data_IF_001552599969
#
_entry.id   IF_001552599969
#
_cell.length_a   1.000
_cell.length_b   1.000
_cell.length_c   1.000
_cell.angle_alpha   90.00
_cell.angle_beta   90.00
_cell.angle_gamma   90.00
#
_symmetry.space_group_name_H-M   'P 1'
#
loop_
_entity.id
_entity.type
_entity.pdbx_description
1 polymer ?
#
# COMPACT_ATOMS: atom_id res chain seq x y z
N UNK A 1 -10.47 18.15 10.30
CA UNK A 1 -9.63 17.49 9.71
C UNK A 1 -10.79 16.63 8.99
N UNK A 2 -10.58 16.43 7.98
CA UNK A 2 -11.17 15.26 7.01
C UNK A 2 -10.58 13.74 6.84
N UNK A 3 -11.19 13.11 7.40
CA UNK A 3 -10.77 11.56 6.50
C UNK A 3 -12.06 11.58 5.49
N UNK A 4 -11.41 10.96 4.16
CA UNK A 4 -11.73 10.76 2.80
C UNK A 4 -11.72 10.06 2.64
N UNK A 5 -13.10 8.72 2.83
CA UNK A 5 -13.54 7.51 1.96
C UNK A 5 -13.05 7.49 0.26
N UNK A 6 -12.42 7.18 -0.72
CA UNK A 6 -12.73 6.86 -1.44
C UNK A 6 -12.85 5.64 -2.71
N UNK A 7 -13.74 5.81 -3.30
CA UNK A 7 -14.14 4.36 -3.89
C UNK A 7 -13.25 4.14 -5.01
N UNK A 8 -12.82 2.83 -4.99
CA UNK A 8 -11.85 1.97 -5.96
C UNK A 8 -12.85 2.27 -6.95
N UNK A 9 -12.07 2.57 -8.88
CA UNK A 9 -12.17 2.63 -9.97
C UNK A 9 -12.55 0.84 -10.32
N UNK A 10 -13.90 1.10 -11.30
CA UNK A 10 -14.64 -0.62 -11.35
C UNK A 10 -13.75 -1.28 -12.23
N UNK A 11 -12.47 -1.23 -12.94
CA UNK A 11 -11.36 -1.92 -13.09
C UNK A 11 -11.66 -2.63 -11.74
N UNK A 12 -10.78 -2.26 -10.71
CA UNK A 12 -10.29 -2.22 -9.52
C UNK A 12 -11.18 -2.83 -8.75
N UNK A 13 -12.51 -2.51 -8.44
CA UNK A 13 -14.06 -3.03 -8.31
C UNK A 13 -14.24 -4.22 -8.76
N UNK A 14 -13.89 -4.15 -10.01
CA UNK A 14 -14.56 -6.16 -10.37
C UNK A 14 -13.25 -7.07 -10.51
N UNK A 15 -11.73 -6.74 -10.28
CA UNK A 15 -11.13 -7.57 -10.02
C UNK A 15 -10.90 -7.78 -8.61
N UNK A 16 -11.22 -6.85 -7.86
CA UNK A 16 -11.65 -7.32 -6.55
C UNK A 16 -12.54 -8.30 -5.66
N UNK A 17 -13.78 -7.78 -7.03
CA UNK A 17 -14.48 -8.29 -6.64
C UNK A 17 -14.89 -9.97 -6.80
N UNK A 18 -14.44 -10.62 -8.19
CA UNK A 18 -14.20 -11.78 -8.71
C UNK A 18 -13.14 -12.57 -7.39
N UNK A 19 -12.34 -11.68 -7.45
CA UNK A 19 -10.92 -12.41 -6.38
C UNK A 19 -11.35 -12.67 -4.85
N UNK A 20 -12.74 -11.83 -4.04
CA UNK A 20 -13.59 -11.91 -2.73
C UNK A 20 -14.35 -12.87 -2.61
N UNK A 21 -15.20 -13.16 -4.23
CA UNK A 21 -16.38 -14.24 -4.50
C UNK A 21 -15.55 -15.37 -4.08
N UNK A 22 -14.97 -15.71 -4.72
CA UNK A 22 -13.68 -16.82 -5.32
C UNK A 22 -13.27 -17.46 -4.06
N UNK A 23 -12.24 -16.71 -2.95
CA UNK A 23 -12.12 -16.56 -2.19
C UNK A 23 -12.70 -17.49 -0.86
N UNK A 24 -14.06 -16.31 -0.96
CA UNK A 24 -15.45 -16.64 0.18
C UNK A 24 -15.84 -18.16 -0.76
N UNK A 25 -16.08 -18.57 -1.53
CA UNK A 25 -16.62 -20.01 -1.68
C UNK A 25 -15.29 -21.06 -1.75
N UNK A 26 -14.05 -20.70 -1.53
CA UNK A 26 -12.75 -21.54 -1.00
C UNK A 26 -13.23 -21.81 0.47
N UNK A 27 -13.17 -20.58 1.12
CA UNK A 27 -13.32 -20.73 2.41
C UNK A 27 -14.61 -21.27 2.96
N UNK A 28 -15.38 -21.11 2.24
CA UNK A 28 -16.79 -21.44 2.48
C UNK A 28 -16.63 -23.64 2.39
N UNK A 29 -16.08 -23.69 1.13
CA UNK A 29 -15.88 -25.23 0.66
C UNK A 29 -15.12 -25.71 2.05
N UNK A 30 -14.03 -25.38 2.08
CA UNK A 30 -13.19 -25.31 3.07
C UNK A 30 -13.35 -25.79 4.76
N UNK A 31 -14.34 -24.81 5.16
CA UNK A 31 -14.82 -25.22 6.22
C UNK A 31 -15.59 -26.29 6.43
N UNK A 32 -16.87 -26.76 5.26
CA UNK A 32 -17.59 -27.36 5.16
C UNK A 32 -16.82 -28.77 5.37
N UNK A 33 -15.62 -28.95 4.64
CA UNK A 33 -15.23 -30.31 4.53
C UNK A 33 -14.32 -30.38 5.43
N UNK A 34 -13.59 -29.42 6.22
CA UNK A 34 -12.61 -29.94 7.34
C UNK A 34 -13.11 -29.35 8.75
N UNK A 35 -13.69 -28.34 8.68
CA UNK A 35 -14.25 -28.22 9.99
C UNK A 35 -13.15 -26.43 10.94
N UNK A 36 -12.46 -26.23 9.48
CA UNK A 36 -11.50 -25.27 10.07
C UNK A 36 -10.93 -23.99 8.60
N UNK A 37 -10.77 -23.18 9.27
CA UNK A 37 -10.26 -22.21 8.01
C UNK A 37 -9.17 -22.62 7.18
N UNK A 38 -9.30 -22.29 6.04
CA UNK A 38 -8.41 -22.50 5.30
C UNK A 38 -6.48 -21.62 5.96
N UNK A 39 -5.65 -21.64 4.76
CA UNK A 39 -4.28 -21.29 5.46
C UNK A 39 -4.82 -19.57 4.96
N UNK A 40 -4.21 -18.66 5.99
CA UNK A 40 -4.21 -17.06 6.12
C UNK A 40 -3.71 -16.53 4.39
N UNK A 41 -2.42 -16.87 4.32
CA UNK A 41 -1.83 -16.79 2.75
C UNK A 41 -3.00 -16.44 1.48
N UNK A 42 -4.00 -17.17 1.51
CA UNK A 42 -4.95 -17.50 0.46
C UNK A 42 -5.41 -15.83 0.62
N UNK A 43 -5.54 -15.13 1.45
CA UNK A 43 -6.03 -13.46 1.34
C UNK A 43 -4.94 -12.75 -0.07
N UNK A 44 -3.94 -13.07 -0.69
CA UNK A 44 -2.87 -12.69 -1.12
C UNK A 44 -2.47 -12.90 -2.28
N UNK A 45 -2.90 -14.58 -2.67
CA UNK A 45 -3.05 -15.20 -3.76
C UNK A 45 -3.72 -14.79 -4.89
N UNK A 46 -3.12 -14.61 -5.99
CA UNK A 46 -3.78 -14.59 -7.56
C UNK A 46 -4.79 -15.89 -7.48
N UNK A 47 -5.65 -15.34 -8.58
CA UNK A 47 -6.94 -16.33 -8.42
C UNK A 47 -6.24 -17.51 -9.24
N UNK A 48 -5.18 -18.06 -9.64
CA UNK A 48 -4.73 -19.36 -10.68
C UNK A 48 -3.81 -19.98 -9.02
N UNK A 49 -3.49 -19.46 -8.21
CA UNK A 49 -2.66 -19.89 -7.22
C UNK A 49 -3.93 -20.57 -6.04
N UNK A 50 -4.82 -19.85 -6.10
CA UNK A 50 -5.88 -20.27 -5.08
C UNK A 50 -6.57 -21.18 -5.50
N UNK A 51 -6.76 -21.20 -7.16
CA UNK A 51 -7.64 -22.08 -7.29
C UNK A 51 -6.63 -23.80 -7.58
N UNK A 52 -5.44 -23.68 -7.49
CA UNK A 52 -4.42 -24.43 -7.72
C UNK A 52 -4.60 -25.10 -6.41
N UNK A 53 -4.52 -24.72 -4.94
CA UNK A 53 -4.51 -24.82 -3.94
C UNK A 53 -5.89 -25.66 -3.37
N UNK A 54 -6.79 -25.07 -4.18
CA UNK A 54 -8.06 -25.63 -3.64
C UNK A 54 -8.16 -26.87 -4.12
N UNK A 55 -8.17 -26.96 -5.60
CA UNK A 55 -8.04 -28.44 -6.32
C UNK A 55 -7.57 -29.27 -5.56
N UNK A 56 -6.12 -29.14 -5.10
CA UNK A 56 -5.35 -29.89 -4.31
C UNK A 56 -6.07 -30.09 -3.03
N UNK A 57 -6.38 -29.69 -2.17
CA UNK A 57 -7.06 -29.66 -0.72
C UNK A 57 -8.87 -30.30 -1.03
N UNK A 58 -9.25 -29.90 -1.27
CA UNK A 58 -11.22 -30.57 -2.45
C UNK A 58 -11.40 -31.39 -2.80
N UNK A 59 -12.21 -32.39 -2.55
CA UNK A 59 -12.77 -33.81 -3.22
C UNK A 59 -13.63 -33.29 -4.05
N UNK A 60 -14.08 -34.08 -5.01
CA UNK A 60 -14.89 -34.27 -5.76
C UNK A 60 -16.70 -34.77 -4.95
N UNK A 61 -17.35 -33.99 -5.01
CA UNK A 61 -17.71 -33.31 -6.32
C UNK A 61 -17.57 -31.42 -6.18
N UNK A 62 -17.18 -31.54 -4.60
CA UNK A 62 -16.95 -29.94 -4.86
C UNK A 62 -15.96 -28.42 -5.21
N UNK A 63 -14.61 -29.94 -5.80
CA UNK A 63 -13.66 -29.60 -6.49
C UNK A 63 -13.99 -29.20 -7.90
N UNK A 64 -15.14 -29.99 -8.51
CA UNK A 64 -15.47 -29.53 -9.97
C UNK A 64 -16.60 -28.75 -9.86
N UNK A 65 -17.55 -28.47 -9.12
CA UNK A 65 -18.35 -27.21 -8.58
C UNK A 65 -17.20 -25.84 -8.44
N UNK A 66 -16.39 -25.84 -7.48
CA UNK A 66 -15.76 -24.37 -7.32
C UNK A 66 -14.72 -24.50 -9.09
N UNK A 67 -13.99 -25.24 -9.46
CA UNK A 67 -13.58 -24.68 -11.20
C UNK A 67 -14.61 -24.07 -12.04
N UNK A 68 -16.36 -24.73 -11.70
CA UNK A 68 -17.33 -24.01 -12.92
C UNK A 68 -17.88 -22.81 -12.29
N UNK A 69 -17.52 -22.91 -11.13
CA UNK A 69 -17.79 -21.10 -10.51
C UNK A 69 -16.73 -20.24 -10.36
N UNK A 70 -15.31 -20.95 -10.54
CA UNK A 70 -14.15 -19.87 -10.97
C UNK A 70 -14.51 -19.41 -12.53
N UNK A 71 -14.48 -20.45 -13.53
CA UNK A 71 -15.30 -20.08 -14.97
C UNK A 71 -16.22 -19.23 -15.37
N UNK A 72 -17.58 -19.44 -14.01
CA UNK A 72 -18.27 -18.32 -14.21
C UNK A 72 -17.91 -17.11 -14.21
N UNK A 73 -17.75 -16.60 -12.90
CA UNK A 73 -16.82 -15.37 -11.77
C UNK A 73 -15.78 -14.85 -13.11
N UNK A 74 -14.87 -15.40 -13.68
CA UNK A 74 -14.09 -14.84 -14.53
C UNK A 74 -14.96 -14.49 -16.09
N UNK A 75 -15.59 -15.02 -16.67
CA UNK A 75 -16.49 -14.64 -17.71
C UNK A 75 -17.76 -13.37 -17.57
N UNK A 76 -18.42 -13.42 -16.11
CA UNK A 76 -19.08 -12.07 -15.61
C UNK A 76 -18.27 -10.85 -15.27
N UNK A 77 -17.21 -11.27 -14.62
CA UNK A 77 -16.49 -10.01 -13.99
C UNK A 77 -15.14 -9.37 -15.02
N UNK A 78 -14.71 -10.03 -16.06
CA UNK A 78 -13.60 -10.17 -17.35
C UNK A 78 -13.70 -8.37 -17.77
N UNK A 79 -12.70 -7.56 -17.37
CA UNK A 79 -12.93 -6.48 -17.18
C UNK A 79 -12.40 -5.92 -18.96
N UNK A 80 -12.78 -5.49 -19.77
CA UNK A 80 -12.97 -5.26 -21.03
C UNK A 80 -11.86 -4.37 -21.10
N UNK A 81 -11.44 -3.58 -20.07
CA UNK A 81 -10.48 -2.28 -20.05
C UNK A 81 -9.42 -2.18 -19.05
N UNK A 82 -8.06 -2.82 -18.85
CA UNK A 82 -7.29 -2.81 -17.94
C UNK A 82 -6.65 -1.36 -18.00
N UNK A 83 -5.63 -1.20 -16.87
CA UNK A 83 -5.43 0.39 -16.80
C UNK A 83 -3.79 0.60 -17.80
N UNK A 84 -3.85 1.51 -18.82
CA UNK A 84 -2.93 1.44 -18.92
C UNK A 84 -1.65 1.83 -18.26
N UNK A 85 -0.46 1.27 -18.72
CA UNK A 85 0.84 1.05 -17.90
C UNK A 85 1.69 1.95 -19.02
N UNK A 86 2.61 2.41 -17.39
CA UNK A 86 3.78 3.34 -18.79
C UNK A 86 5.01 2.86 -19.24
N UNK A 87 6.04 2.86 -20.22
CA UNK A 87 6.73 1.92 -20.42
C UNK A 87 7.75 2.10 -19.19
N UNK A 88 8.65 0.54 -19.38
CA UNK A 88 9.43 0.29 -18.07
C UNK A 88 11.07 0.86 -18.36
N UNK A 89 11.40 1.02 -16.94
CA UNK A 89 12.60 1.73 -16.36
C UNK A 89 13.73 0.77 -16.57
N UNK A 90 14.06 0.70 -17.93
CA UNK A 90 15.09 -0.16 -18.29
C UNK A 90 16.56 -0.10 -17.54
N UNK A 91 17.18 -0.77 -16.91
CA UNK A 91 18.18 -1.10 -16.25
C UNK A 91 19.09 -2.48 -16.71
N UNK A 92 20.31 -2.37 -16.29
CA UNK A 92 21.01 -3.76 -16.23
C UNK A 92 20.78 -4.76 -16.29
N UNK A 93 20.40 -6.51 -17.06
CA UNK A 93 19.59 -7.17 -16.58
C UNK A 93 20.04 -8.02 -15.43
N UNK A 94 21.86 -7.27 -15.02
CA UNK A 94 22.72 -8.57 -14.53
C UNK A 94 22.46 -9.09 -13.33
N UNK A 95 21.43 -8.52 -12.36
CA UNK A 95 20.93 -8.88 -10.95
C UNK A 95 19.08 -8.44 -10.67
N UNK A 96 18.31 -8.78 -11.67
CA UNK A 96 16.99 -8.47 -11.06
C UNK A 96 16.23 -9.20 -10.38
N UNK A 97 15.57 -8.85 -9.38
CA UNK A 97 14.81 -9.60 -8.52
C UNK A 97 13.61 -10.44 -9.37
N UNK A 98 12.88 -11.16 -8.48
CA UNK A 98 11.93 -11.68 -9.18
C UNK A 98 10.62 -10.70 -9.13
N UNK A 99 10.66 -9.93 -8.48
CA UNK A 99 9.20 -8.75 -8.49
C UNK A 99 9.75 -7.51 -9.71
N UNK A 100 10.85 -7.33 -9.60
CA UNK A 100 10.98 -6.36 -10.46
C UNK A 100 11.24 -6.89 -11.81
N UNK A 101 11.37 -8.42 -11.96
CA UNK A 101 11.39 -8.87 -13.29
C UNK A 101 9.96 -8.99 -13.72
N UNK A 102 8.62 -9.83 -12.85
CA UNK A 102 7.21 -9.58 -13.34
C UNK A 102 6.53 -8.09 -13.80
N UNK A 103 7.39 -7.36 -12.66
CA UNK A 103 7.25 -5.61 -12.65
C UNK A 103 7.73 -5.13 -14.29
N UNK A 104 8.57 -5.45 -14.89
CA UNK A 104 8.77 -5.25 -16.01
C UNK A 104 8.10 -5.78 -17.23
N UNK A 105 7.82 -6.96 -17.27
CA UNK A 105 6.87 -7.91 -18.13
C UNK A 105 5.99 -7.29 -18.37
N UNK A 106 5.09 -6.52 -16.97
CA UNK A 106 3.44 -6.11 -17.09
C UNK A 106 3.68 -4.68 -17.36
N UNK A 107 5.08 -4.16 -17.49
CA UNK A 107 5.12 -2.60 -18.45
C UNK A 107 5.26 -3.07 -19.65
N UNK A 108 6.31 -3.50 -20.01
CA UNK A 108 6.13 -4.54 -21.84
C UNK A 108 4.88 -4.74 -22.12
N UNK A 109 4.01 -5.33 -21.43
CA UNK A 109 2.40 -5.79 -22.12
C UNK A 109 1.62 -4.50 -22.00
N UNK A 110 2.37 -3.43 -21.35
CA UNK A 110 1.21 -1.97 -21.70
C UNK A 110 0.17 -2.00 -21.43
N UNK A 111 -0.40 -2.82 -20.52
CA UNK A 111 -1.79 -2.96 -19.77
C UNK A 111 -1.77 -4.27 -18.47
N UNK A 112 -2.31 -3.95 -17.31
CA UNK A 112 -2.70 -4.68 -16.64
C UNK A 112 -3.73 -4.74 -15.53
N UNK A 113 -4.13 -5.81 -14.66
CA UNK A 113 -5.16 -5.69 -13.55
C UNK A 113 -4.79 -5.25 -12.52
N UNK A 114 -4.09 -3.83 -12.13
CA UNK A 114 -3.01 -2.78 -11.95
C UNK A 114 -3.40 -3.83 -10.00
N UNK A 115 -4.60 -3.70 -9.82
CA UNK A 115 -4.60 -4.18 -8.01
C UNK A 115 -4.61 -5.74 -7.64
N UNK A 116 -4.65 -6.62 -8.86
CA UNK A 116 -3.96 -7.91 -8.96
C UNK A 116 -2.56 -8.15 -8.93
N UNK A 117 -1.65 -7.01 -9.99
CA UNK A 117 -0.42 -7.13 -10.29
C UNK A 117 0.50 -6.46 -8.86
N UNK A 118 -0.09 -5.30 -8.40
CA UNK A 118 0.38 -5.09 -7.12
C UNK A 118 0.64 -5.91 -6.39
N UNK A 119 -0.77 -6.68 -5.99
CA UNK A 119 -0.93 -8.15 -5.08
C UNK A 119 0.38 -8.96 -5.47
N UNK A 120 0.63 -9.43 -6.70
CA UNK A 120 1.77 -10.54 -7.22
C UNK A 120 3.26 -9.97 -6.91
N UNK A 121 3.36 -8.59 -7.00
CA UNK A 121 4.85 -7.93 -6.60
C UNK A 121 4.83 -8.04 -5.39
N UNK A 122 3.92 -7.28 -4.27
CA UNK A 122 3.42 -7.62 -3.08
C UNK A 122 4.51 -9.04 -2.03
N UNK A 123 4.13 -9.88 -3.23
CA UNK A 123 4.50 -11.51 -2.65
C UNK A 123 5.84 -11.56 -3.27
N UNK A 124 6.48 -11.09 -3.75
CA UNK A 124 7.63 -11.63 -4.36
C UNK A 124 8.53 -10.47 -4.22
N UNK A 125 8.47 -9.41 -3.52
CA UNK A 125 8.97 -8.47 -3.39
C UNK A 125 9.87 -9.31 -1.25
N UNK A 126 11.27 -8.96 -1.69
CA UNK A 126 12.19 -9.54 -0.25
C UNK A 126 11.56 -8.14 0.83
N UNK A 127 10.91 -8.61 2.23
CA UNK A 127 10.30 -7.79 3.32
C UNK A 127 11.55 -7.76 4.10
N UNK A 128 11.90 -6.46 4.77
CA UNK A 128 12.10 -6.19 6.45
C UNK A 128 11.41 -6.29 7.77
N UNK A 129 12.38 -7.13 8.41
CA UNK A 129 11.26 -7.02 9.83
C UNK A 129 10.92 -5.66 10.21
N UNK A 130 10.04 -5.64 11.13
CA UNK A 130 9.48 -4.22 11.35
C UNK A 130 11.03 -3.68 12.49
N UNK A 131 11.33 -2.57 12.87
CA UNK A 131 12.16 -2.12 13.35
C UNK A 131 11.80 -2.04 14.94
N UNK A 132 10.24 -1.36 15.19
CA UNK A 132 9.44 -1.77 16.20
C UNK A 132 8.70 -2.63 16.64
N UNK A 133 9.61 -3.31 17.82
CA UNK A 133 8.74 -4.77 18.58
C UNK A 133 7.00 -4.10 18.74
N UNK A 134 6.32 -2.96 18.88
CA UNK A 134 5.22 -2.56 19.12
C UNK A 134 4.28 -3.22 17.62
N UNK A 135 4.90 -3.02 16.63
CA UNK A 135 4.14 -3.16 15.81
C UNK A 135 4.09 -4.44 14.92
N UNK A 136 4.46 -5.47 15.78
CA UNK A 136 4.55 -6.92 15.72
C UNK A 136 3.55 -7.66 16.57
N UNK A 137 2.14 -8.17 15.34
CA UNK A 137 1.63 -8.76 15.81
C UNK A 137 1.79 -10.83 15.80
N UNK A 138 2.24 -10.90 16.55
CA UNK A 138 3.29 -12.77 16.06
C UNK A 138 4.05 -12.99 15.53
N UNK A 139 5.24 -11.98 15.23
CA UNK A 139 6.28 -12.07 14.67
C UNK A 139 6.59 -12.02 13.41
N UNK A 140 5.37 -12.01 13.04
CA UNK A 140 4.94 -12.13 11.25
C UNK A 140 4.66 -11.24 10.08
N UNK A 141 4.96 -9.84 11.12
CA UNK A 141 5.05 -8.53 10.65
C UNK A 141 6.04 -8.49 9.28
N UNK A 142 5.83 -7.53 8.56
CA UNK A 142 6.97 -7.54 7.92
C UNK A 142 6.58 -6.49 6.33
N UNK A 143 7.60 -5.11 6.44
CA UNK A 143 7.29 -4.18 5.54
C UNK A 143 8.40 -4.24 4.37
N UNK A 144 7.56 -2.99 3.31
CA UNK A 144 8.82 -2.81 2.30
C UNK A 144 8.72 -1.21 1.96
N UNK A 145 9.09 -0.76 1.67
CA UNK A 145 9.44 0.73 1.52
C UNK A 145 10.16 1.33 0.10
N UNK A 146 9.27 2.28 -0.50
CA UNK A 146 9.78 2.80 -1.55
C UNK A 146 9.73 4.23 -1.92
N UNK A 147 10.44 4.99 -2.66
CA UNK A 147 10.63 6.59 -2.95
C UNK A 147 11.49 6.82 -1.96
N UNK A 148 11.38 8.25 -1.08
CA UNK A 148 11.70 8.58 -0.43
C UNK A 148 12.14 8.33 1.36
N UNK A 149 13.19 8.43 1.84
CA UNK A 149 13.30 8.88 3.25
C UNK A 149 13.65 9.54 3.99
N UNK A 150 13.25 10.02 5.21
CA UNK A 150 13.90 11.36 5.60
C UNK A 150 14.60 10.59 7.70
N UNK A 151 15.35 11.08 7.90
CA UNK A 151 15.30 10.75 9.35
C UNK A 151 16.43 11.63 9.92
N UNK A 152 16.51 12.53 10.67
CA UNK A 152 17.02 14.02 11.16
C UNK A 152 17.80 14.80 10.01
N UNK A 153 18.97 14.39 9.73
CA UNK A 153 20.07 14.83 8.77
C UNK A 153 20.32 14.36 7.46
N UNK A 154 19.58 12.40 7.66
CA UNK A 154 19.82 12.10 6.19
C UNK A 154 18.71 11.98 5.76
N UNK A 155 18.52 12.36 4.37
CA UNK A 155 17.48 11.96 3.67
C UNK A 155 17.92 11.52 2.03
N UNK A 156 17.18 10.61 1.88
CA UNK A 156 17.52 10.13 0.09
C UNK A 156 16.38 9.11 -0.03
N UNK A 157 16.79 8.12 -1.46
CA UNK A 157 15.83 7.08 -1.63
C UNK A 157 16.29 5.50 -0.65
N UNK A 158 15.17 4.87 -0.84
CA UNK A 158 15.08 3.93 -0.28
C UNK A 158 15.77 2.91 -0.56
N UNK A 159 15.95 2.00 -0.85
CA UNK A 159 16.97 0.94 -1.10
C UNK A 159 16.04 0.13 -2.22
N UNK A 160 14.83 -0.08 -2.14
CA UNK A 160 14.15 -0.67 -2.59
C UNK A 160 13.64 0.08 -4.17
N UNK A 161 13.58 1.20 -3.86
CA UNK A 161 13.25 2.29 -5.15
C UNK A 161 14.39 1.98 -5.81
N UNK A 162 16.11 1.81 -5.93
CA UNK A 162 17.01 1.89 -6.36
C UNK A 162 17.25 0.10 -7.31
N UNK A 163 16.91 -0.74 -6.33
CA UNK A 163 16.92 -1.79 -6.99
C UNK A 163 15.63 -2.58 -7.57
N UNK A 164 14.33 -1.76 -7.43
CA UNK A 164 13.08 -2.33 -8.00
C UNK A 164 12.25 -0.92 -8.34
N UNK A 165 12.83 -0.26 -9.39
CA UNK A 165 12.43 0.73 -10.16
C UNK A 165 10.68 0.22 -10.86
N UNK A 166 10.73 -0.46 -11.53
CA UNK A 166 9.32 -0.77 -12.20
C UNK A 166 8.71 -1.22 -11.58
N UNK A 167 8.63 -2.16 -10.38
CA UNK A 167 7.70 -2.56 -9.34
C UNK A 167 7.08 -0.89 -8.58
N UNK A 168 8.52 -0.19 -8.24
CA UNK A 168 7.82 0.87 -7.87
C UNK A 168 6.63 1.96 -8.58
N UNK A 169 7.12 1.88 -9.81
CA UNK A 169 6.16 2.36 -11.06
C UNK A 169 4.84 1.89 -11.09
N UNK A 170 4.67 0.41 -10.74
CA UNK A 170 3.17 -0.70 -11.00
C UNK A 170 2.85 0.04 -9.17
N UNK A 171 2.93 0.58 -8.79
CA UNK A 171 2.22 0.53 -7.17
C UNK A 171 2.56 2.01 -7.06
N UNK A 172 3.01 3.03 -8.01
CA UNK A 172 2.09 4.43 -7.87
C UNK A 172 1.06 4.18 -8.97
N UNK A 173 1.27 3.39 -10.54
CA UNK A 173 0.10 3.63 -11.22
C UNK A 173 -1.21 2.81 -10.56
N UNK A 174 -0.70 2.30 -9.62
CA UNK A 174 -2.35 1.99 -8.78
C UNK A 174 -2.94 2.51 -8.00
N UNK A 175 -1.64 4.02 -6.99
CA UNK A 175 -2.63 4.61 -6.55
C UNK A 175 -2.82 6.44 -6.95
N UNK A 176 -2.20 6.52 -8.25
CA UNK A 176 -2.77 7.22 -9.27
C UNK A 176 -3.97 6.79 -9.90
N UNK A 177 -4.55 5.64 -9.99
CA UNK A 177 -5.48 5.07 -10.66
C UNK A 177 -7.02 5.29 -9.61
N UNK A 178 -6.38 5.48 -8.32
CA UNK A 178 -7.49 5.36 -7.29
C UNK A 178 -7.67 6.91 -6.68
N UNK A 179 -6.41 7.75 -6.64
CA UNK A 179 -6.28 9.20 -6.19
C UNK A 179 -5.68 9.59 -7.06
N UNK A 180 -6.10 10.10 -8.06
CA UNK A 180 -5.23 11.04 -8.78
C UNK A 180 -4.38 12.42 -8.20
N UNK A 181 -5.02 13.08 -7.46
CA UNK A 181 -5.12 14.21 -6.43
C UNK A 181 -4.26 13.76 -5.40
N UNK A 182 -4.05 12.77 -5.17
CA UNK A 182 -2.85 12.69 -4.21
C UNK A 182 -1.74 13.11 -4.27
N UNK A 183 -0.91 12.93 -2.91
CA UNK A 183 0.33 13.46 -3.21
C UNK A 183 1.10 12.80 -2.10
N UNK A 184 2.38 11.87 -3.30
CA UNK A 184 2.97 11.02 -1.73
C UNK A 184 4.54 11.19 -2.21
N UNK A 185 5.46 10.84 -1.55
CA UNK A 185 6.62 10.89 -1.42
C UNK A 185 7.74 9.46 -1.84
N UNK A 186 6.75 8.72 -0.99
CA UNK A 186 6.72 6.95 -0.10
C UNK A 186 5.74 6.22 -0.45
N UNK A 187 6.25 5.09 -0.72
CA UNK A 187 5.14 4.14 -0.81
C UNK A 187 5.73 2.68 0.53
N UNK A 188 4.25 2.26 1.39
CA UNK A 188 4.88 1.37 2.19
C UNK A 188 4.42 0.13 2.53
N UNK A 189 4.90 -1.00 1.65
CA UNK A 189 3.97 -1.91 1.91
C UNK A 189 3.93 -2.55 3.18
N UNK A 190 2.23 -2.54 4.04
CA UNK A 190 2.70 -3.70 5.47
C UNK A 190 2.10 -4.66 5.34
N UNK A 191 2.85 -5.93 5.76
CA UNK A 191 2.49 -7.21 6.05
C UNK A 191 2.08 -7.46 7.40
N UNK A 192 0.81 -7.95 7.78
CA UNK A 192 0.26 -8.27 9.13
C UNK A 192 1.02 -7.12 10.36
N UNK A 193 0.96 -5.65 9.87
CA UNK A 193 1.03 -4.53 10.62
C UNK A 193 0.12 -4.18 11.45
N UNK A 194 0.10 -4.63 12.98
CA UNK A 194 -0.73 -4.45 13.80
C UNK A 194 -0.39 -3.10 14.93
N UNK A 195 -0.62 -1.62 14.44
CA UNK A 195 -0.24 -0.61 14.50
C UNK A 195 -0.70 -0.49 15.77
N UNK A 196 -0.43 0.30 17.34
CA UNK A 196 -1.07 0.48 18.78
C UNK A 196 -1.41 2.02 17.91
N UNK A 197 -2.23 2.61 19.19
CA UNK A 197 -2.78 4.05 19.10
C UNK A 197 -1.78 5.02 18.75
N UNK A 198 -1.26 5.47 17.67
CA UNK A 198 -0.32 6.55 17.16
C UNK A 198 -0.38 7.74 16.34
N UNK A 199 0.39 8.69 15.76
CA UNK A 199 0.08 9.89 14.98
C UNK A 199 1.75 9.78 14.18
N UNK A 200 1.58 9.42 13.39
CA UNK A 200 2.67 9.61 12.47
C UNK A 200 3.66 10.91 11.82
N UNK A 201 4.19 11.14 13.05
CA UNK A 201 5.15 12.62 13.64
C UNK A 201 6.04 12.84 12.28
N UNK A 202 6.34 11.88 11.27
CA UNK A 202 7.78 11.55 10.52
C UNK A 202 6.91 12.02 9.01
N UNK A 203 5.12 12.40 8.96
CA UNK A 203 4.72 12.15 7.60
C UNK A 203 3.74 14.04 7.61
N UNK A 204 4.11 14.68 6.42
CA UNK A 204 3.97 16.00 6.26
C UNK A 204 2.61 16.32 5.97
N UNK A 205 1.66 15.33 4.73
CA UNK A 205 0.80 15.72 4.25
C UNK A 205 -0.39 14.23 4.88
N UNK A 206 -0.91 13.98 3.84
CA UNK A 206 -2.02 13.11 4.32
C UNK A 206 -1.38 11.70 3.58
N UNK A 207 -1.66 10.70 4.36
CA UNK A 207 -1.52 9.27 4.13
C UNK A 207 -3.07 8.22 3.25
N UNK A 208 -2.93 7.79 2.55
CA UNK A 208 -3.70 7.37 1.69
C UNK A 208 -3.30 5.86 1.92
N UNK A 209 -4.48 4.85 2.61
CA UNK A 209 -4.45 3.86 2.47
C UNK A 209 -5.32 2.93 2.33
N UNK A 210 -4.89 1.36 1.33
CA UNK A 210 -5.45 0.31 0.97
C UNK A 210 -4.82 -0.59 0.83
N UNK A 211 -6.18 -1.36 0.75
CA UNK A 211 -5.85 -3.28 1.15
C UNK A 211 -5.42 -3.77 -0.37
N UNK A 212 -4.26 -4.65 -0.30
CA UNK A 212 -4.16 -5.83 -1.39
C UNK A 212 -4.46 -6.88 -1.00
N UNK A 213 -4.36 -7.37 0.21
CA UNK A 213 -5.29 -8.69 0.97
C UNK A 213 -6.84 -8.77 1.10
N UNK A 214 -6.90 -9.87 0.45
CA UNK A 214 -8.76 -10.27 1.36
C UNK A 214 -8.56 -10.21 2.26
N UNK A 215 -9.31 -9.34 3.30
CA UNK A 215 -9.58 -9.87 4.75
C UNK A 215 -10.59 -9.60 5.44
N UNK A 216 -11.37 -10.52 6.53
CA UNK A 216 -12.47 -9.63 7.13
C UNK A 216 -11.72 -8.83 8.25
N UNK A 217 -12.31 -8.08 8.88
CA UNK A 217 -11.60 -6.78 9.97
C UNK A 217 -10.64 -6.45 9.53
N UNK A 218 -9.57 -5.81 10.39
CA UNK A 218 -9.04 -5.25 10.62
C UNK A 218 -8.52 -4.11 10.14
N UNK A 219 -9.76 -3.35 10.14
CA UNK A 219 -10.14 -1.34 9.76
C UNK A 219 -9.26 -1.22 10.51
N UNK A 220 -9.22 0.30 9.85
CA UNK A 220 -8.31 1.69 10.56
C UNK A 220 -9.15 2.36 11.31
N UNK A 221 -8.83 2.38 12.71
CA UNK A 221 -9.95 3.23 13.52
C UNK A 221 -8.74 4.47 13.43
N UNK A 222 -9.46 5.78 13.60
CA UNK A 222 -9.30 6.87 13.22
C UNK A 222 -9.90 7.99 14.06
N UNK A 223 -9.06 8.92 15.29
CA UNK A 223 -9.55 9.74 15.83
C UNK A 223 -10.95 10.83 15.43
N UNK A 224 -11.92 11.20 15.72
CA UNK A 224 -12.74 12.12 15.17
C UNK A 224 -13.98 12.44 16.19
N UNK A 225 -14.04 13.91 16.49
CA UNK A 225 -14.92 13.67 17.43
C UNK A 225 -16.42 13.05 17.40
N UNK A 226 -17.08 13.01 16.33
CA UNK A 226 -18.05 12.40 15.66
C UNK A 226 -18.21 10.86 15.92
N UNK A 227 -17.38 10.55 16.10
CA UNK A 227 -16.58 9.33 16.49
C UNK A 227 -18.01 8.29 17.51
N UNK A 228 -18.26 6.85 17.36
CA UNK A 228 -19.14 6.47 18.21
C UNK A 228 -18.04 5.25 18.47
N UNK A 229 -17.02 5.11 18.77
CA UNK A 229 -16.35 4.31 19.63
C UNK A 229 -14.91 5.43 20.17
N UNK A 230 -14.89 4.88 21.56
CA UNK A 230 -13.64 5.34 21.96
C UNK A 230 -12.83 4.00 23.01
N UNK A 231 -11.70 4.84 22.77
CA UNK A 231 -10.63 4.25 23.20
C UNK A 231 -9.68 5.09 24.29
N UNK A 232 -9.05 4.47 25.10
CA UNK A 232 -8.26 4.85 26.17
C UNK A 232 -6.78 5.51 25.78
N UNK A 233 -6.19 6.24 25.60
CA UNK A 233 -5.37 6.39 25.24
C UNK A 233 -4.29 7.52 25.85
N UNK A 234 -3.56 7.43 26.70
CA UNK A 234 -2.66 8.45 27.93
C UNK A 234 -3.65 8.71 29.18
N UNK A 235 -4.69 7.60 29.15
CA UNK A 235 -5.60 7.89 30.04
C UNK A 235 -6.59 8.87 30.18
N UNK A 236 -6.92 9.44 28.88
CA UNK A 236 -7.83 10.38 28.20
C UNK A 236 -8.89 9.59 27.34
N UNK A 237 -10.01 9.50 27.19
CA UNK A 237 -11.01 9.05 26.08
C UNK A 237 -10.91 9.71 25.11
N UNK A 238 -10.22 9.37 24.06
CA UNK A 238 -10.98 9.44 22.70
C UNK A 238 -11.62 8.72 21.58
N UNK A 239 -12.25 9.58 21.57
CA UNK A 239 -13.26 9.24 20.26
C UNK A 239 -12.70 8.93 19.04
N UNK A 240 -13.67 8.32 17.86
CA UNK A 240 -13.07 7.43 16.82
C UNK A 240 -13.93 6.66 15.74
N UNK A 241 -14.13 6.40 14.71
CA UNK A 241 -14.94 5.76 13.65
C UNK A 241 -13.92 4.62 13.39
N UNK A 242 -14.18 3.81 13.12
CA UNK A 242 -13.65 2.31 11.90
C UNK A 242 -13.78 2.52 10.90
N UNK A 243 -12.71 2.14 9.83
CA UNK A 243 -12.84 2.60 8.39
C UNK A 243 -12.35 1.69 7.81
N UNK A 244 -13.10 0.88 7.36
CA UNK A 244 -13.21 -0.52 6.52
C UNK A 244 -12.25 -0.12 5.15
N UNK A 245 -10.76 -1.07 4.77
CA UNK A 245 -10.60 -1.07 3.70
C UNK A 245 -10.88 -2.15 2.76
N UNK A 246 -11.40 -2.78 2.44
CA UNK A 246 -11.99 -3.61 1.33
C UNK A 246 -12.93 -2.45 0.43
N UNK A 247 -13.13 -2.45 -0.74
CA UNK A 247 -13.20 -1.88 -2.08
C UNK A 247 -12.68 -0.31 -1.65
N UNK A 248 -12.42 0.44 -1.01
CA UNK A 248 -11.87 1.65 -0.60
C UNK A 248 -10.71 1.90 -0.35
N UNK A 249 -10.17 3.09 -1.01
CA UNK A 249 -8.78 3.67 -0.05
C UNK A 249 -9.53 4.67 0.97
N UNK A 250 -8.92 5.04 2.40
CA UNK A 250 -8.66 5.91 3.23
C UNK A 250 -7.77 6.94 3.28
N UNK A 251 -8.32 8.05 3.32
CA UNK A 251 -7.16 9.34 3.07
C UNK A 251 -7.49 10.22 4.25
N UNK A 252 -6.41 10.40 5.17
CA UNK A 252 -6.25 11.37 6.11
C UNK A 252 -5.32 11.78 6.36
N UNK A 253 -5.32 12.46 7.57
CA UNK A 253 -3.93 13.49 7.89
C UNK A 253 -3.28 12.81 9.22
N UNK A 254 -2.86 11.86 9.24
CA UNK A 254 -2.42 10.57 10.07
C UNK A 254 -0.93 11.35 11.10
N UNK A 255 -0.54 12.48 10.88
CA UNK A 255 0.21 13.07 11.95
C UNK A 255 -0.09 14.12 12.55
N UNK A 256 -1.86 14.23 12.13
CA UNK A 256 -2.52 15.02 12.97
C UNK A 256 -3.45 14.11 13.72
N UNK A 257 -4.10 12.94 13.19
CA UNK A 257 -5.24 12.42 13.79
C UNK A 257 -4.56 10.85 14.58
N UNK A 258 -4.97 10.63 16.05
CA UNK A 258 -4.44 9.55 16.54
C UNK A 258 -5.13 8.16 15.69
N UNK A 259 -4.72 7.39 15.57
CA UNK A 259 -5.20 6.50 14.71
C UNK A 259 -4.51 4.64 15.42
N UNK A 260 -5.29 3.28 14.90
CA UNK A 260 -4.71 2.26 14.87
C UNK A 260 -4.96 1.39 14.10
N UNK A 261 -4.39 -0.03 14.61
CA UNK A 261 -4.87 -1.22 12.90
C UNK A 261 -5.59 -2.03 14.00
N UNK A 262 -7.04 -2.18 13.90
CA UNK A 262 -8.06 -3.07 14.51
C UNK A 262 -7.53 -4.07 14.32
N UNK A 263 -8.08 -5.16 15.67
CA UNK A 263 -7.64 -6.71 14.55
C UNK A 263 -8.42 -7.35 13.93
N UNK A 264 -7.60 -8.35 13.15
CA UNK A 264 -8.31 -8.98 11.99
C UNK A 264 -7.75 -10.63 12.77
N UNK A 265 -8.82 -11.65 12.36
CA UNK A 265 -7.78 -13.31 12.41
C UNK A 265 -8.50 -13.81 11.07
N UNK A 266 -8.89 -13.79 9.90
CA UNK A 266 -9.46 -14.42 8.73
C UNK A 266 -8.56 -14.30 7.70
N UNK A 267 -7.82 -13.49 7.46
CA UNK A 267 -6.55 -13.92 6.44
C UNK A 267 -5.71 -12.92 6.90
N UNK A 268 -4.39 -12.98 6.14
CA UNK A 268 -3.37 -12.35 6.16
C UNK A 268 -3.77 -10.81 6.33
N UNK A 269 -3.04 -9.56 6.66
CA UNK A 269 -3.47 -8.25 6.21
C UNK A 269 -2.44 -7.24 5.76
N UNK A 270 -2.82 -6.79 4.03
CA UNK A 270 -1.37 -6.40 3.38
C UNK A 270 -2.17 -5.07 3.09
N UNK A 271 -1.64 -4.52 3.73
CA UNK A 271 -1.82 -2.46 2.57
C UNK A 271 -0.68 -2.12 2.41
N UNK A 272 -1.47 -1.23 1.32
CA UNK A 272 -0.62 -0.05 0.52
C UNK A 272 -0.23 1.31 1.41
N UNK A 273 0.83 1.74 1.44
CA UNK A 273 -0.04 3.47 2.42
C UNK A 273 1.17 4.10 1.41
N UNK A 274 0.59 5.19 1.06
CA UNK A 274 1.10 6.31 0.16
C UNK A 274 1.33 7.38 1.06
N UNK A 275 2.23 8.13 1.29
CA UNK A 275 2.64 9.57 2.11
C UNK A 275 3.69 10.01 2.20
N UNK A 276 3.85 10.84 2.34
CA UNK A 276 4.81 11.84 2.19
C UNK A 276 5.79 12.23 3.54
N UNK A 277 6.97 12.20 3.56
CA UNK A 277 7.79 12.03 4.59
C UNK A 277 7.78 13.84 5.06
N UNK A 278 8.46 13.64 6.11
CA UNK A 278 8.54 14.80 6.71
C UNK A 278 10.28 15.68 6.06
N UNK A 279 10.10 17.05 5.98
CA UNK A 279 11.03 17.75 4.86
C UNK A 279 11.39 17.28 3.98
N UNK A 280 10.03 16.94 3.15
CA UNK A 280 10.15 16.77 1.60
C UNK A 280 11.02 17.34 1.11
N UNK A 281 11.17 19.06 1.51
CA UNK A 281 11.50 19.94 0.90
C UNK A 281 12.56 20.10 0.37
N UNK A 282 13.77 19.58 1.34
CA UNK A 282 15.00 19.91 1.57
C UNK A 282 15.42 18.10 0.73
N UNK A 283 14.45 17.27 0.13
CA UNK A 283 15.14 16.49 -0.57
C UNK A 283 16.11 17.44 -2.09
N UNK A 284 17.39 16.69 -2.51
CA UNK A 284 17.95 17.46 -3.43
C UNK A 284 17.24 17.17 -4.91
N UNK A 285 17.14 18.04 -5.68
CA UNK A 285 16.69 17.89 -7.23
C UNK A 285 17.26 16.51 -7.65
N UNK A 286 18.00 15.58 -7.77
CA UNK A 286 18.08 14.38 -8.23
C UNK A 286 16.68 13.44 -7.77
N UNK A 287 17.08 13.63 -6.14
CA UNK A 287 15.96 12.63 -5.97
C UNK A 287 14.66 13.16 -5.97
N UNK A 288 14.34 14.35 -6.42
CA UNK A 288 12.82 14.58 -7.03
C UNK A 288 12.69 14.37 -8.38
N UNK A 289 13.38 14.49 -9.23
CA UNK A 289 13.52 14.15 -10.89
C UNK A 289 13.63 12.34 -10.88
N UNK A 290 14.30 11.59 -10.07
CA UNK A 290 14.25 10.14 -9.41
C UNK A 290 13.10 9.45 -9.36
N UNK A 291 12.53 10.31 -8.57
CA UNK A 291 10.95 10.30 -8.00
C UNK A 291 9.85 10.11 -8.60
N UNK A 292 10.16 11.84 -9.34
CA UNK A 292 8.94 11.99 -10.84
C UNK A 292 9.05 11.12 -11.86
N UNK A 293 10.30 10.51 -12.04
CA UNK A 293 10.61 9.59 -13.26
C UNK A 293 9.58 7.89 -12.87
N UNK A 294 9.80 7.40 -11.54
CA UNK A 294 9.26 6.28 -11.41
C UNK A 294 7.89 6.70 -11.04
N UNK A 295 7.09 7.95 -11.10
CA UNK A 295 5.89 7.82 -11.13
C UNK A 295 4.92 8.76 -9.97
N UNK A 296 6.39 9.00 -8.96
CA UNK A 296 5.41 9.81 -7.49
C UNK A 296 5.19 10.96 -7.88
N UNK A 297 4.01 11.30 -7.40
CA UNK A 297 3.23 12.53 -7.36
C UNK A 297 3.91 13.47 -5.94
N UNK A 298 4.75 14.18 -6.36
CA UNK A 298 5.17 14.84 -5.36
C UNK A 298 4.63 16.15 -4.90
N UNK A 299 4.26 16.49 -3.74
CA UNK A 299 3.61 17.91 -3.54
C UNK A 299 4.82 19.28 -4.29
N UNK A 300 3.31 20.38 -4.62
CA UNK A 300 4.21 21.15 -5.07
C UNK A 300 5.44 22.25 -4.11
N UNK A 301 6.73 22.18 -4.47
CA UNK A 301 7.61 22.93 -3.74
C UNK A 301 7.18 24.66 -3.85
N UNK A 302 6.15 25.09 -2.77
CA UNK A 302 5.87 26.38 -2.81
C UNK A 302 7.76 26.61 -3.15
N UNK A 303 7.58 27.64 -4.37
CA UNK A 303 8.99 28.39 -4.18
C UNK A 303 8.63 29.86 -3.28
N UNK A 304 9.67 29.19 -2.14
CA UNK A 304 9.78 30.54 -1.37
C UNK A 304 10.58 31.80 -2.20
N UNK A 305 9.95 32.59 -2.81
CA UNK A 305 9.79 33.42 -2.68
C UNK A 305 10.88 34.18 -1.90
N UNK A 306 12.21 34.47 -2.09
CA UNK A 306 13.20 35.62 -1.40
C UNK A 306 12.89 35.96 -0.23
N UNK A 307 13.56 35.80 0.50
CA UNK A 307 13.93 36.54 1.93
C UNK A 307 14.69 36.52 2.31
N UNK A 308 15.62 37.57 2.17
CA UNK A 308 16.95 37.88 2.90
C UNK A 308 17.90 36.84 3.20
N UNK A 309 18.60 37.21 2.03
CA UNK A 309 20.58 37.58 2.05
C UNK A 309 20.62 38.57 1.14
N UNK A 310 20.04 39.84 1.28
CA UNK A 310 21.03 41.10 1.85
C UNK A 310 21.06 41.14 2.93
N UNK A 311 22.38 40.88 3.62
CA UNK A 311 22.58 41.39 4.57
C UNK A 311 24.24 41.63 4.09
N UNK A 312 24.72 43.01 3.73
CA UNK A 312 25.44 43.81 3.53
C UNK A 312 26.66 43.25 4.28
N UNK A 313 27.71 42.96 3.52
CA UNK A 313 29.09 42.63 4.14
C UNK A 313 29.42 43.90 4.16
N UNK A 314 29.03 44.41 5.24
CA UNK A 314 30.13 45.59 6.49
C UNK A 314 31.63 44.75 6.70
N UNK A 315 32.80 45.36 6.17
CA UNK A 315 34.09 45.07 6.63
C UNK A 315 34.05 45.16 7.68
N UNK A 316 34.71 44.31 8.78
CA UNK A 316 35.41 44.84 9.65
C UNK A 316 36.31 45.37 9.66
N UNK A 317 36.33 46.96 10.05
CA UNK A 317 37.55 47.77 10.48
C UNK A 317 37.70 47.32 11.86
N UNK A 318 38.94 46.88 11.78
CA UNK A 318 39.90 46.75 13.04
C UNK A 318 40.06 47.98 13.52
N UNK A 319 39.75 47.91 15.26
CA UNK A 319 40.80 49.37 15.78
C UNK A 319 41.15 48.84 16.98
N UNK A 320 42.54 48.45 17.14
CA UNK A 320 43.73 48.81 18.13
C UNK A 320 42.80 48.70 19.72
#
# INVERSE_FOLDING_TARGET
MTVECIEVPADIYHDFLEAHLLLSAVRHLHVLCFGELPPRQLGMLARNDVLQWACTALRDPWRRELVAYASELSSTFSVQMHATLPVPHWQDPGSIGAAERLAMHMLEAGSAPIWSAARQLAILLDHEQPRHSMALRNGEASSVSFGAYAKGPFHGLCRKTLTHPNAAIILNCLIMRICPRHTWTTLALHFNYGTPPHRDKQNSHHNLVIALSLHDEGELWIETPEGDEAILFQGMEVWGIRYALQLHAVRFQAHQLLHYTCAWDTFDRVTLVAYTVQRWESLGDRVHTQLSELGFHLPERTVRITRDLHLDCLPCVLRD
#
